data_IF_791527850568
#
_entry.id   IF_791527850568
#
_cell.length_a   1.000
_cell.length_b   1.000
_cell.length_c   1.000
_cell.angle_alpha   90.00
_cell.angle_beta   90.00
_cell.angle_gamma   90.00
#
_symmetry.space_group_name_H-M   'P 1'
#
loop_
_entity.id
_entity.type
_entity.pdbx_description
1 polymer ?
#
# COMPACT_ATOMS: atom_id res chain seq x y z
N UNK A 1 -10.88 24.84 -22.27
CA UNK A 1 -11.61 24.27 -21.36
C UNK A 1 -12.08 25.83 -20.65
N UNK A 2 -13.87 25.36 -20.28
CA UNK A 2 -14.64 26.83 -20.04
C UNK A 2 -15.08 26.10 -18.62
N UNK A 3 -15.13 25.82 -18.11
CA UNK A 3 -15.25 25.79 -16.74
C UNK A 3 -14.37 25.24 -15.81
N UNK A 4 -14.19 25.42 -14.35
CA UNK A 4 -13.21 24.74 -13.29
C UNK A 4 -13.35 23.04 -13.66
N UNK A 5 -14.69 22.71 -13.26
CA UNK A 5 -15.05 21.53 -13.37
C UNK A 5 -14.11 20.26 -14.60
N UNK A 6 -14.33 21.15 -15.86
CA UNK A 6 -13.89 20.31 -17.04
C UNK A 6 -12.76 19.84 -16.53
N UNK A 7 -11.96 21.15 -16.11
CA UNK A 7 -10.75 20.48 -15.62
C UNK A 7 -10.64 19.84 -14.47
N UNK A 8 -11.36 19.75 -13.50
CA UNK A 8 -11.09 18.93 -12.33
C UNK A 8 -11.71 17.61 -13.06
N UNK A 9 -12.67 17.28 -13.64
CA UNK A 9 -12.86 15.83 -14.54
C UNK A 9 -11.46 15.81 -15.13
N UNK A 10 -10.72 16.42 -16.02
CA UNK A 10 -9.83 15.91 -16.98
C UNK A 10 -8.64 15.69 -16.28
N UNK A 11 -8.59 16.22 -14.98
CA UNK A 11 -7.48 15.66 -13.54
C UNK A 11 -7.85 14.30 -13.10
N UNK A 12 -9.35 14.09 -12.59
CA UNK A 12 -9.63 13.16 -12.57
C UNK A 12 -9.60 11.49 -13.47
N UNK A 13 -10.10 12.25 -14.82
CA UNK A 13 -9.80 10.73 -15.96
C UNK A 13 -8.42 10.71 -15.67
N UNK A 14 -7.43 11.88 -16.00
CA UNK A 14 -6.17 11.38 -16.18
C UNK A 14 -4.87 10.61 -14.45
N UNK A 15 -6.00 11.05 -13.68
CA UNK A 15 -5.33 10.37 -12.20
C UNK A 15 -5.65 9.25 -11.90
N UNK A 16 -7.03 9.17 -11.72
CA UNK A 16 -7.86 8.31 -11.46
C UNK A 16 -7.67 6.86 -11.96
N UNK A 17 -6.79 6.85 -13.26
CA UNK A 17 -6.47 5.53 -14.34
C UNK A 17 -5.00 5.59 -13.35
N UNK A 18 -4.22 6.26 -13.11
CA UNK A 18 -3.08 6.00 -12.14
C UNK A 18 -3.21 5.40 -11.08
N UNK A 19 -4.34 6.19 -10.50
CA UNK A 19 -5.07 5.77 -8.95
C UNK A 19 -5.00 3.97 -8.92
N UNK A 20 -5.86 3.33 -10.05
CA UNK A 20 -6.12 2.06 -10.13
C UNK A 20 -5.07 1.31 -10.21
N UNK A 21 -4.23 1.78 -11.07
CA UNK A 21 -2.63 0.78 -11.53
C UNK A 21 -1.52 1.34 -10.22
N UNK A 22 -1.67 2.21 -9.57
CA UNK A 22 -1.08 2.53 -8.08
C UNK A 22 -1.03 1.61 -6.88
N UNK A 23 -3.05 1.62 -7.29
CA UNK A 23 -3.48 0.49 -5.93
C UNK A 23 -3.49 -0.83 -6.44
N UNK A 24 -3.41 -1.14 -7.46
CA UNK A 24 -2.69 -2.61 -7.66
C UNK A 24 -1.23 -2.70 -7.20
N UNK A 25 -0.32 -1.90 -8.51
CA UNK A 25 1.20 -2.28 -7.40
C UNK A 25 1.41 -2.30 -6.21
N UNK A 26 0.78 -1.20 -5.63
CA UNK A 26 0.79 -1.14 -3.84
C UNK A 26 0.45 -2.55 -3.36
N UNK A 27 -0.72 -3.08 -3.71
CA UNK A 27 -1.22 -4.39 -2.97
C UNK A 27 -0.25 -5.01 -3.28
N UNK A 28 0.11 -5.59 -4.38
CA UNK A 28 1.24 -6.19 -4.74
C UNK A 28 2.57 -6.59 -4.15
N UNK A 29 2.94 -5.37 -4.21
CA UNK A 29 4.38 -4.99 -3.19
C UNK A 29 4.12 -5.07 -1.73
N UNK A 30 2.57 -4.79 -1.71
CA UNK A 30 2.52 -5.11 0.17
C UNK A 30 2.15 -6.10 0.79
N UNK A 31 1.41 -7.12 -0.46
CA UNK A 31 1.96 -8.96 -0.17
C UNK A 31 2.61 -9.80 -0.51
N UNK A 32 4.01 -9.20 -1.32
CA UNK A 32 4.87 -9.78 -1.98
C UNK A 32 6.36 -9.31 -1.16
N UNK A 33 6.46 -8.20 -0.72
CA UNK A 33 7.77 -7.61 0.06
C UNK A 33 7.83 -8.50 1.27
N UNK A 34 8.71 -9.08 0.88
CA UNK A 34 9.37 -10.07 2.52
C UNK A 34 10.64 -8.83 3.29
N UNK A 35 10.02 -8.97 4.56
CA UNK A 35 11.05 -8.19 5.39
C UNK A 35 12.29 -9.21 5.52
N UNK A 36 13.27 -8.20 5.69
CA UNK A 36 14.70 -9.09 5.82
C UNK A 36 15.09 -8.83 7.33
N UNK A 37 15.40 -9.78 7.43
CA UNK A 37 16.65 -10.07 8.96
C UNK A 37 17.88 -8.75 8.77
N UNK A 38 18.39 -8.96 7.75
CA UNK A 38 19.46 -8.26 7.11
C UNK A 38 19.59 -6.29 7.42
N UNK A 39 18.81 -6.04 7.80
CA UNK A 39 17.75 -4.49 8.46
C UNK A 39 17.18 -4.13 9.25
N UNK A 40 16.96 -3.46 9.85
CA UNK A 40 15.88 -3.18 11.19
C UNK A 40 14.59 -3.20 10.45
N UNK A 41 13.92 -3.66 11.40
CA UNK A 41 12.53 -4.19 11.32
C UNK A 41 12.15 -2.98 11.20
N UNK A 42 12.26 -1.86 11.72
CA UNK A 42 11.34 -0.56 12.40
C UNK A 42 11.48 0.29 10.64
N UNK A 43 12.20 0.61 10.28
CA UNK A 43 11.62 1.42 8.55
C UNK A 43 11.10 0.49 7.78
N UNK A 44 11.26 -1.06 8.13
CA UNK A 44 10.36 -1.64 7.24
C UNK A 44 8.88 -2.14 7.60
N UNK A 45 8.65 -1.71 8.61
CA UNK A 45 7.45 -1.76 8.90
C UNK A 45 6.51 -0.67 8.80
N UNK A 46 7.31 0.46 9.31
CA UNK A 46 6.85 1.92 8.74
C UNK A 46 6.55 1.96 7.69
N UNK A 47 7.48 1.90 6.44
CA UNK A 47 6.72 1.46 4.83
C UNK A 47 5.83 0.53 4.91
N UNK A 48 6.04 -0.10 5.04
CA UNK A 48 4.63 -0.98 4.83
C UNK A 48 3.36 -0.31 5.54
N UNK A 49 3.49 0.50 6.81
CA UNK A 49 1.92 1.23 7.24
C UNK A 49 2.09 2.53 6.66
N UNK A 50 2.88 3.41 5.79
CA UNK A 50 2.72 3.97 4.59
C UNK A 50 2.41 3.87 3.34
N UNK A 51 2.34 2.45 3.23
CA UNK A 51 1.74 2.19 2.18
C UNK A 51 0.33 1.61 2.07
N UNK A 52 -0.08 1.30 2.82
CA UNK A 52 -1.54 1.31 3.65
C UNK A 52 -2.29 2.56 3.64
N UNK A 53 -1.51 3.37 4.04
CA UNK A 53 -2.03 4.66 4.45
C UNK A 53 -1.84 5.51 2.95
N UNK A 54 -1.21 4.99 1.96
CA UNK A 54 -1.20 5.58 0.81
C UNK A 54 -2.74 4.78 0.35
N UNK A 55 -2.81 3.44 0.13
CA UNK A 55 -3.98 2.74 -0.42
C UNK A 55 -5.30 3.62 0.41
N UNK A 56 -5.32 3.94 1.39
CA UNK A 56 -6.38 4.53 2.01
C UNK A 56 -6.78 5.99 1.69
N UNK A 57 -5.66 6.73 1.56
CA UNK A 57 -5.71 7.94 0.76
C UNK A 57 -5.96 8.40 -0.61
N UNK A 58 -6.17 6.93 -1.57
CA UNK A 58 -6.42 6.40 -2.99
C UNK A 58 -7.80 5.94 -2.85
N UNK A 59 -8.62 6.42 -1.49
CA UNK A 59 -10.16 5.61 -1.62
C UNK A 59 -9.86 3.91 -1.48
N UNK A 60 -9.13 3.40 -1.36
CA UNK A 60 -9.03 2.40 -1.23
C UNK A 60 -8.78 1.89 0.16
N UNK A 61 -9.73 1.70 1.20
CA UNK A 61 -9.39 0.92 2.57
C UNK A 61 -8.70 -0.40 2.28
N UNK A 62 -8.30 -0.70 3.08
CA UNK A 62 -7.60 -1.46 3.41
C UNK A 62 -8.20 -2.47 4.83
N UNK A 63 -9.07 -3.18 4.99
CA UNK A 63 -8.85 -3.57 6.45
C UNK A 63 -8.17 -3.31 7.43
N UNK A 64 -7.81 -3.48 8.37
CA UNK A 64 -6.84 -2.99 9.67
C UNK A 64 -6.83 -4.97 9.73
N UNK A 65 -7.18 -5.86 9.29
CA UNK A 65 -6.77 -7.11 9.69
C UNK A 65 -5.91 -7.55 8.54
N UNK A 66 -6.75 -7.11 7.41
CA UNK A 66 -5.76 -7.75 6.12
C UNK A 66 -4.33 -7.09 6.16
N UNK A 67 -4.39 -6.01 6.39
CA UNK A 67 -2.59 -5.15 6.76
C UNK A 67 -2.04 -6.07 7.85
N UNK A 68 -2.79 -6.54 9.23
CA UNK A 68 -2.14 -6.88 9.96
C UNK A 68 -1.69 -8.67 9.52
N UNK A 69 -2.41 -9.02 8.53
CA UNK A 69 -2.35 -10.59 7.89
C UNK A 69 -0.70 -10.32 7.15
N UNK A 70 -0.71 -9.22 6.05
CA UNK A 70 0.54 -8.80 5.14
C UNK A 70 1.50 -8.75 5.98
N UNK A 71 1.78 -7.98 7.03
CA UNK A 71 2.70 -7.74 7.48
C UNK A 71 3.33 -9.20 8.63
N UNK A 72 2.45 -10.08 8.81
CA UNK A 72 2.61 -11.30 9.29
C UNK A 72 3.40 -12.19 8.43
N UNK A 73 2.74 -12.41 7.03
CA UNK A 73 3.03 -13.25 6.20
C UNK A 73 4.64 -12.83 5.56
N UNK A 74 4.73 -11.22 5.20
CA UNK A 74 5.82 -10.86 5.38
C UNK A 74 7.15 -11.12 6.15
N UNK A 75 6.80 -11.35 7.57
CA UNK A 75 7.82 -11.47 8.07
C UNK A 75 8.96 -12.23 8.13
N UNK A 76 10.45 -11.97 8.50
CA UNK A 76 11.41 -13.19 8.26
C UNK A 76 10.70 -14.62 9.19
N UNK A 77 11.99 -15.44 8.34
CA UNK A 77 11.60 -16.43 9.44
C UNK A 77 12.05 -16.90 10.69
N UNK A 78 12.68 -16.09 11.06
CA UNK A 78 13.31 -16.06 12.13
C UNK A 78 12.09 -15.07 13.26
N UNK A 79 11.34 -14.79 12.81
CA UNK A 79 10.56 -14.44 13.59
C UNK A 79 9.26 -14.68 14.02
N UNK A 80 9.59 -16.18 13.04
CA UNK A 80 7.99 -17.26 12.71
C UNK A 80 7.91 -18.10 13.96
N UNK A 81 7.96 -17.66 15.26
CA UNK A 81 8.45 -18.32 16.47
C UNK A 81 7.38 -18.46 17.20
N UNK A 82 6.26 -18.71 16.22
CA UNK A 82 4.93 -19.28 17.20
C UNK A 82 4.27 -20.50 16.37
N UNK A 83 5.26 -21.16 16.75
CA UNK A 83 5.18 -22.79 16.61
C UNK A 83 5.28 -23.39 17.69
#
# INVERSE_FOLDING_TARGET
ATSAKDVWDKLLERYEGRGKQTIAYLISELFRATLSDESDLEPQLNAMRQKATTLRTLGQTLDDALVAIAIIISLPESYSVLR
#
